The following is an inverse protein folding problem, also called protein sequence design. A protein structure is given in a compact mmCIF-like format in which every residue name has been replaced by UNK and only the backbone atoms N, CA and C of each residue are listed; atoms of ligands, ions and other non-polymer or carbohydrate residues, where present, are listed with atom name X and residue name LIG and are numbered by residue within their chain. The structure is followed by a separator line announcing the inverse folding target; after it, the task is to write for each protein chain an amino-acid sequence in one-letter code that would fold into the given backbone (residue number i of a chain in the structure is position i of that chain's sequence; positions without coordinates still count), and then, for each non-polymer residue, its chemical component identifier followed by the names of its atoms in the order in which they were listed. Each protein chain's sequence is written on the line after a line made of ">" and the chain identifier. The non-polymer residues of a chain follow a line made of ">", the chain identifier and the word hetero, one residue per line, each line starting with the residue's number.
data_IF_207773675707
#
_entry.id   IF_207773675707
#
_cell.length_a   1.000
_cell.length_b   1.000
_cell.length_c   1.000
_cell.angle_alpha   90.00
_cell.angle_beta   90.00
_cell.angle_gamma   90.00
#
_symmetry.space_group_name_H-M   'P 1'
#
loop_
_entity.id
_entity.type
_entity.pdbx_description
1 polymer ?
#
# COMPACT_ATOMS: atom_id res chain seq x y z
N UNK A 1 -19.65 2.47 -16.14
CA UNK A 1 -20.16 3.22 -15.07
C UNK A 1 -20.67 4.77 -14.95
N UNK A 2 -22.41 4.81 -15.19
CA UNK A 2 -22.68 5.36 -15.67
C UNK A 2 -22.64 6.58 -14.58
N UNK A 3 -22.63 7.86 -14.42
CA UNK A 3 -22.19 9.32 -13.67
C UNK A 3 -23.93 8.79 -12.68
N UNK A 4 -24.80 8.28 -13.10
CA UNK A 4 -25.86 7.97 -12.07
C UNK A 4 -24.88 6.99 -10.76
N UNK A 5 -24.57 6.05 -11.46
CA UNK A 5 -23.81 4.91 -10.59
C UNK A 5 -22.73 5.58 -9.48
N UNK A 6 -21.56 6.33 -9.92
CA UNK A 6 -20.65 7.25 -9.32
C UNK A 6 -21.42 8.41 -8.13
N UNK A 7 -22.94 8.82 -8.95
CA UNK A 7 -23.71 9.58 -7.96
C UNK A 7 -24.30 8.49 -6.56
N UNK A 8 -24.51 7.41 -6.94
CA UNK A 8 -24.99 6.18 -6.08
C UNK A 8 -23.86 5.66 -5.13
N UNK A 9 -22.87 5.90 -5.46
CA UNK A 9 -21.19 5.29 -5.08
C UNK A 9 -21.18 6.59 -3.81
N UNK A 10 -20.87 7.90 -4.23
CA UNK A 10 -21.04 9.18 -3.20
C UNK A 10 -22.33 9.23 -2.27
N UNK A 11 -23.31 9.09 -2.67
CA UNK A 11 -24.19 8.96 -1.55
C UNK A 11 -24.09 7.94 -1.01
N UNK A 12 -23.57 6.61 -1.22
CA UNK A 12 -23.57 5.37 -0.30
C UNK A 12 -21.82 5.86 0.49
N UNK A 13 -21.16 6.47 0.59
CA UNK A 13 -20.62 6.71 1.41
C UNK A 13 -20.62 8.28 2.15
N UNK A 14 -21.43 9.08 1.75
CA UNK A 14 -22.16 10.12 2.31
C UNK A 14 -23.07 9.80 3.63
N UNK A 15 -23.68 8.88 3.15
CA UNK A 15 -24.92 7.94 3.75
C UNK A 15 -24.52 7.05 4.45
N UNK A 16 -23.23 6.88 4.68
CA UNK A 16 -22.71 5.88 6.30
C UNK A 16 -22.79 7.21 7.15
N UNK A 17 -24.09 7.51 7.23
CA UNK A 17 -24.45 8.27 8.31
C UNK A 17 -24.91 6.96 9.58
N UNK A 18 -24.44 6.71 10.76
CA UNK A 18 -24.47 5.64 11.68
C UNK A 18 -26.28 5.50 11.47
N UNK A 19 -26.72 4.29 11.20
CA UNK A 19 -27.94 3.82 11.58
C UNK A 19 -28.34 4.16 13.12
N UNK A 20 -29.55 3.99 13.65
CA UNK A 20 -29.85 4.45 15.30
C UNK A 20 -29.41 3.17 15.70
N UNK A 21 -28.14 2.64 16.05
CA UNK A 21 -27.71 2.12 16.91
C UNK A 21 -26.31 2.07 16.82
N UNK A 22 -25.48 2.72 16.16
CA UNK A 22 -24.15 3.09 15.97
C UNK A 22 -23.63 2.28 14.96
N UNK A 23 -23.83 1.19 14.23
CA UNK A 23 -23.32 0.37 13.20
C UNK A 23 -23.35 1.02 11.94
N UNK A 24 -22.50 0.76 10.96
CA UNK A 24 -22.08 1.09 9.80
C UNK A 24 -23.04 0.79 9.02
N UNK A 25 -23.77 1.50 7.91
CA UNK A 25 -24.52 0.40 6.81
C UNK A 25 -24.30 0.11 5.97
N UNK A 26 -24.35 -1.48 5.91
CA UNK A 26 -23.96 -2.39 5.21
C UNK A 26 -24.22 -2.14 3.17
N UNK A 27 -23.68 -1.05 2.89
CA UNK A 27 -23.86 -0.88 0.97
C UNK A 27 -22.88 -1.33 0.31
N UNK A 28 -21.65 -1.23 0.32
CA UNK A 28 -20.82 -1.88 -0.73
C UNK A 28 -21.18 -2.55 -1.05
N UNK A 29 -21.44 -2.95 -2.47
CA UNK A 29 -21.12 -4.25 -3.51
C UNK A 29 -19.77 -5.09 -3.80
N UNK A 30 -19.31 -6.17 -4.23
CA UNK A 30 -17.93 -6.53 -4.65
C UNK A 30 -17.45 -5.65 -5.43
N UNK A 31 -18.31 -5.05 -6.42
CA UNK A 31 -17.75 -4.41 -7.58
C UNK A 31 -17.15 -2.97 -7.00
N UNK A 32 -17.33 -2.17 -5.59
CA UNK A 32 -16.91 -0.99 -5.43
C UNK A 32 -16.19 -1.16 -4.33
N UNK A 33 -15.94 -2.09 -3.26
CA UNK A 33 -14.87 -2.72 -3.05
C UNK A 33 -13.66 -2.61 -3.63
N UNK A 34 -13.86 -3.67 -4.78
CA UNK A 34 -12.88 -3.84 -5.45
C UNK A 34 -12.20 -2.75 -6.30
N UNK A 35 -12.84 -1.26 -6.57
CA UNK A 35 -12.95 -0.41 -6.89
C UNK A 35 -12.29 0.66 -6.34
N UNK A 36 -12.49 0.66 -4.80
CA UNK A 36 -11.41 1.33 -3.68
C UNK A 36 -10.33 0.75 -3.29
N UNK A 37 -10.16 -0.74 -3.47
CA UNK A 37 -8.93 -1.27 -3.87
C UNK A 37 -7.93 -0.96 -4.97
N UNK A 38 -8.36 -1.15 -6.10
CA UNK A 38 -7.49 -0.49 -6.92
C UNK A 38 -7.19 0.92 -7.09
N UNK A 39 -8.07 2.03 -6.67
CA UNK A 39 -7.51 3.04 -6.21
C UNK A 39 -7.12 3.20 -5.31
N UNK A 40 -7.03 2.61 -4.08
CA UNK A 40 -5.60 3.04 -3.15
C UNK A 40 -4.41 2.16 -3.50
N UNK A 41 -4.25 1.26 -4.01
CA UNK A 41 -2.87 0.94 -4.90
C UNK A 41 -1.79 1.69 -5.60
N UNK A 42 -3.01 2.85 -6.47
CA UNK A 42 -2.67 3.74 -7.45
C UNK A 42 -1.82 2.70 -8.84
N UNK A 43 -2.65 2.72 -9.92
CA UNK A 43 -2.15 1.77 -11.20
C UNK A 43 -0.83 2.80 -11.76
N UNK A 44 -0.73 3.86 -11.38
CA UNK A 44 0.93 4.37 -11.62
C UNK A 44 1.85 4.27 -10.91
N UNK A 45 1.39 2.98 -9.73
CA UNK A 45 2.64 2.47 -8.85
C UNK A 45 3.46 1.74 -9.58
N UNK A 46 3.49 1.38 -10.66
CA UNK A 46 4.30 0.36 -11.26
C UNK A 46 5.47 1.61 -12.08
N UNK A 47 5.29 2.63 -12.20
CA UNK A 47 6.07 3.51 -12.29
C UNK A 47 7.57 4.00 -10.95
N UNK A 48 6.83 4.00 -9.60
CA UNK A 48 7.47 4.79 -9.13
C UNK A 48 8.80 4.21 -8.82
N UNK A 49 9.20 2.67 -9.04
CA UNK A 49 10.61 1.98 -8.52
C UNK A 49 11.21 1.09 -9.54
N UNK A 50 10.72 1.12 -10.84
CA UNK A 50 11.29 0.79 -12.25
C UNK A 50 12.61 0.70 -12.00
N UNK A 51 13.27 1.91 -11.99
CA UNK A 51 14.50 1.98 -12.28
C UNK A 51 15.11 1.37 -11.35
N UNK A 52 15.29 1.51 -10.36
CA UNK A 52 15.80 1.09 -9.01
C UNK A 52 15.49 -0.56 -9.23
N UNK A 53 14.45 -1.21 -9.18
CA UNK A 53 14.04 -2.52 -9.20
C UNK A 53 15.22 -2.95 -10.54
N UNK A 54 15.37 -2.55 -11.91
CA UNK A 54 15.93 -3.15 -12.80
C UNK A 54 17.41 -2.91 -12.78
N UNK A 55 17.54 -1.83 -12.04
CA UNK A 55 19.12 -1.73 -11.84
C UNK A 55 19.48 -2.87 -10.84
N UNK A 56 18.74 -3.01 -9.67
CA UNK A 56 19.11 -4.09 -8.67
C UNK A 56 19.03 -5.88 -9.41
N UNK A 57 17.76 -5.92 -10.62
CA UNK A 57 18.01 -7.67 -10.70
C UNK A 57 18.45 -7.95 -11.93
N UNK A 58 19.64 -6.55 -12.59
CA UNK A 58 19.69 -6.63 -13.57
C UNK A 58 18.75 -6.57 -14.93
N UNK A 59 18.06 -5.93 -15.05
CA UNK A 59 16.79 -6.19 -15.97
C UNK A 59 15.85 -6.85 -15.77
N UNK A 60 15.54 -7.15 -15.02
CA UNK A 60 14.34 -8.55 -14.45
C UNK A 60 13.37 -8.09 -13.51
N UNK A 61 12.70 -6.77 -13.58
CA UNK A 61 11.43 -6.59 -13.16
C UNK A 61 10.26 -7.32 -13.38
N UNK A 62 9.80 -7.71 -14.45
CA UNK A 62 8.56 -8.72 -14.27
C UNK A 62 8.79 -9.91 -13.47
N UNK A 63 9.92 -10.73 -13.85
CA UNK A 63 10.35 -11.45 -12.96
C UNK A 63 10.23 -10.86 -11.21
N UNK A 64 10.47 -10.18 -11.10
CA UNK A 64 10.50 -9.83 -9.49
C UNK A 64 8.76 -9.64 -9.58
N UNK A 65 8.11 -8.77 -10.11
CA UNK A 65 6.57 -8.60 -10.19
C UNK A 65 5.94 -10.12 -9.97
N UNK A 66 6.23 -11.33 -10.38
CA UNK A 66 5.61 -12.23 -10.52
C UNK A 66 5.65 -12.76 -9.36
N UNK A 67 7.11 -12.81 -9.01
CA UNK A 67 7.67 -13.31 -7.27
C UNK A 67 6.82 -13.16 -6.39
N UNK A 68 6.71 -11.64 -6.29
CA UNK A 68 5.98 -10.69 -5.46
C UNK A 68 4.68 -11.29 -5.37
N UNK A 69 3.89 -11.56 -6.12
CA UNK A 69 2.78 -12.03 -6.78
C UNK A 69 1.93 -13.16 -5.96
N UNK A 70 3.09 -13.68 -6.14
CA UNK A 70 2.91 -15.09 -5.57
C UNK A 70 2.61 -14.78 -4.28
N UNK A 71 3.68 -14.40 -3.55
CA UNK A 71 4.06 -14.19 -1.99
C UNK A 71 2.37 -13.01 -1.64
N UNK A 72 1.72 -12.61 -2.37
CA UNK A 72 0.52 -11.70 -2.15
C UNK A 72 -0.48 -12.59 -2.24
N UNK A 73 -0.39 -13.64 -3.25
CA UNK A 73 -1.73 -14.73 -3.09
C UNK A 73 -1.62 -15.63 -2.35
N UNK A 74 -0.91 -15.67 -1.60
CA UNK A 74 -0.49 -16.75 -0.48
C UNK A 74 -1.69 -15.86 0.99
N UNK A 75 -0.95 -14.76 0.76
CA UNK A 75 -1.65 -13.92 2.03
C UNK A 75 -3.15 -13.12 1.78
N UNK A 76 -3.07 -13.19 0.52
CA UNK A 76 -4.86 -12.81 -0.38
C UNK A 76 -5.65 -14.14 0.12
N UNK A 77 -5.10 -15.32 0.20
CA UNK A 77 -5.63 -16.50 0.98
C UNK A 77 -5.91 -16.35 2.31
N UNK A 78 -5.16 -16.44 3.16
CA UNK A 78 -4.78 -15.93 4.98
C UNK A 78 -5.67 -14.95 5.13
N UNK A 79 -5.91 -13.89 4.34
CA UNK A 79 -6.63 -12.46 4.30
C UNK A 79 -7.94 -12.99 4.66
N UNK A 80 -8.78 -13.72 3.37
CA UNK A 80 -9.94 -14.12 2.98
C UNK A 80 -10.31 -15.27 3.74
N UNK A 81 -9.39 -16.04 4.45
CA UNK A 81 -9.61 -17.20 5.63
C UNK A 81 -10.22 -16.36 7.10
N UNK A 82 -9.43 -15.05 7.39
CA UNK A 82 -9.61 -14.58 8.62
C UNK A 82 -10.59 -13.70 8.52
N UNK A 83 -11.35 -13.25 7.20
CA UNK A 83 -12.31 -12.61 7.31
C UNK A 83 -13.37 -12.53 7.13
N UNK A 84 -13.59 -14.33 6.97
CA UNK A 84 -15.15 -14.96 6.93
C UNK A 84 -15.00 -15.84 8.42
N UNK A 85 -14.03 -15.98 9.49
CA UNK A 85 -14.07 -16.03 10.56
C UNK A 85 -14.23 -14.77 11.76
N UNK A 86 -13.68 -13.66 10.87
CA UNK A 86 -13.83 -12.58 11.78
C UNK A 86 -13.95 -10.93 10.90
N UNK A 87 -15.19 -11.24 10.48
CA UNK A 87 -15.19 -9.77 9.36
C UNK A 87 -15.66 -8.56 10.40
N UNK A 88 -14.73 -7.92 10.76
CA UNK A 88 -14.15 -6.82 11.32
C UNK A 88 -13.18 -5.43 11.18
N UNK A 89 -13.25 -4.58 10.82
CA UNK A 89 -12.84 -3.62 10.60
C UNK A 89 -11.39 -3.52 11.01
N UNK A 90 -10.88 -3.88 11.98
CA UNK A 90 -9.63 -4.36 12.67
C UNK A 90 -8.42 -4.61 12.02
N UNK A 91 -8.76 -5.24 11.20
CA UNK A 91 -7.57 -6.21 9.92
C UNK A 91 -6.72 -7.14 11.04
N UNK A 92 -5.29 -7.33 10.65
CA UNK A 92 -4.32 -8.60 10.87
C UNK A 92 -4.23 -7.75 12.63
N UNK A 93 -4.66 -6.60 13.20
CA UNK A 93 -4.51 -6.73 14.78
C UNK A 93 -5.44 -7.42 15.29
N UNK A 94 -6.87 -7.34 14.94
CA UNK A 94 -8.22 -8.11 15.46
C UNK A 94 -7.70 -9.30 14.94
N UNK A 95 -7.35 -10.30 14.17
CA UNK A 95 -7.07 -11.48 13.56
C UNK A 95 -5.88 -11.98 14.53
N UNK A 96 -5.02 -11.90 14.89
CA UNK A 96 -3.66 -12.02 15.85
C UNK A 96 -4.24 -11.89 17.35
N UNK A 97 -4.96 -10.86 17.88
CA UNK A 97 -5.66 -10.55 18.98
C UNK A 97 -6.51 -11.63 19.30
N UNK A 98 -7.66 -11.71 18.35
CA UNK A 98 -8.34 -13.51 18.90
C UNK A 98 -7.75 -14.24 18.62
N UNK A 99 -6.93 -14.58 17.74
CA UNK A 99 -6.38 -16.01 17.55
C UNK A 99 -4.87 -16.67 18.04
N UNK A 100 -4.38 -15.36 18.85
CA UNK A 100 -3.27 -15.47 19.53
C UNK A 100 -3.61 -14.89 21.20
N UNK A 101 -3.36 -13.90 20.78
CA UNK A 101 -3.39 -12.95 22.96
C UNK A 101 -3.18 -11.52 22.09
N UNK A 102 -3.68 -10.85 22.94
CA UNK A 102 -4.15 -9.24 22.99
C UNK A 102 -2.54 -8.42 22.86
N UNK A 103 -1.62 -8.74 23.65
CA UNK A 103 -0.41 -8.12 23.58
C UNK A 103 0.39 -8.36 22.37
N UNK A 104 0.46 -9.47 21.47
CA UNK A 104 1.27 -9.59 20.21
C UNK A 104 0.26 -8.69 19.22
N UNK A 105 -1.21 -8.73 19.56
CA UNK A 105 -2.23 -7.99 18.02
C UNK A 105 -1.99 -6.82 18.70
N UNK A 106 -1.51 -5.84 19.76
CA UNK A 106 -1.25 -4.71 19.89
C UNK A 106 0.11 -4.31 18.99
N UNK A 107 1.26 -5.56 19.57
CA UNK A 107 2.69 -5.63 18.74
C UNK A 107 2.61 -5.22 17.06
N UNK A 108 2.09 -6.77 16.74
CA UNK A 108 1.54 -6.31 15.29
C UNK A 108 0.78 -5.35 14.87
N UNK A 109 -0.23 -5.23 15.38
CA UNK A 109 -1.38 -3.92 14.71
C UNK A 109 0.27 -2.41 15.06
N UNK A 110 0.96 -2.12 15.90
CA UNK A 110 2.23 -1.56 16.21
C UNK A 110 2.87 -1.03 14.97
N UNK A 111 3.37 -2.20 14.90
CA UNK A 111 4.21 -2.38 13.50
C UNK A 111 3.74 -1.87 12.11
N UNK A 112 2.33 -2.38 12.31
CA UNK A 112 1.62 -2.21 10.85
C UNK A 112 1.40 -0.37 10.63
N UNK A 113 1.71 0.26 11.67
CA UNK A 113 1.31 1.44 11.75
C UNK A 113 2.75 2.37 11.30
N UNK A 114 3.66 1.67 10.63
CA UNK A 114 5.09 2.05 9.70
C UNK A 114 3.84 2.45 8.68
N UNK A 115 3.60 1.69 7.68
CA UNK A 115 2.58 1.77 6.67
C UNK A 115 2.04 2.88 6.52
N UNK A 116 0.88 3.26 7.74
CA UNK A 116 0.01 4.30 7.48
C UNK A 116 0.87 5.53 8.09
N UNK A 117 1.69 5.69 8.75
CA UNK A 117 2.06 6.71 9.30
C UNK A 117 3.47 7.26 7.69
N UNK A 118 4.00 6.71 7.58
CA UNK A 118 4.83 6.45 6.08
C UNK A 118 4.61 6.75 5.03
N UNK A 119 3.36 6.40 4.39
CA UNK A 119 3.00 6.80 3.26
C UNK A 119 2.77 7.83 2.61
N UNK A 120 2.64 9.19 3.50
CA UNK A 120 2.38 10.46 2.98
C UNK A 120 4.07 10.94 2.80
N UNK A 121 4.85 10.48 3.35
CA UNK A 121 5.82 10.71 3.09
C UNK A 121 6.88 10.14 1.88
N UNK A 122 6.40 9.07 1.49
CA UNK A 122 6.78 8.59 0.31
C UNK A 122 6.06 9.07 -1.22
N UNK A 123 4.91 9.59 -0.94
CA UNK A 123 4.43 10.59 -1.82
C UNK A 123 5.18 11.71 -1.99
N UNK A 124 5.62 12.39 -1.03
CA UNK A 124 6.44 13.62 -1.29
C UNK A 124 7.67 13.54 -1.70
N UNK A 125 8.09 12.30 -1.45
CA UNK A 125 9.20 12.02 -2.36
C UNK A 125 9.21 11.16 -3.51
N UNK A 126 8.37 10.88 -4.05
CA UNK A 126 8.05 10.85 -5.77
C UNK A 126 7.68 11.96 -6.08
N UNK A 127 6.69 12.30 -5.63
CA UNK A 127 6.37 14.23 -6.00
C UNK A 127 7.87 14.69 -6.81
N UNK A 128 8.43 14.66 -5.76
CA UNK A 128 10.14 15.62 -5.99
C UNK A 128 10.93 14.56 -6.88
N UNK A 129 10.52 13.63 -7.01
CA UNK A 129 12.02 12.46 -8.28
C UNK A 129 11.56 13.11 -9.26
N UNK A 130 9.62 13.18 -10.08
CA UNK A 130 9.26 13.37 -10.75
C UNK A 130 8.93 15.15 -11.49
N UNK A 131 8.84 15.75 -10.21
CA UNK A 131 9.47 17.47 -10.57
C UNK A 131 10.71 17.28 -10.72
N UNK A 132 11.71 16.93 -10.22
CA UNK A 132 13.16 17.41 -10.88
C UNK A 132 13.26 16.64 -11.82
N UNK A 133 12.57 16.08 -11.85
CA UNK A 133 13.33 15.13 -13.76
C UNK A 133 12.23 16.50 -14.67
N UNK A 134 11.33 17.17 -14.44
CA UNK A 134 10.81 18.45 -14.96
C UNK A 134 11.56 19.69 -15.34
N UNK A 135 11.85 20.16 -13.74
CA UNK A 135 12.81 21.36 -13.48
C UNK A 135 13.95 20.88 -12.80
N UNK A 136 15.04 20.07 -13.90
CA UNK A 136 16.07 20.27 -13.27
C UNK A 136 17.23 21.50 -11.91
N UNK A 137 16.44 22.42 -12.28
CA UNK A 137 16.99 23.57 -11.93
C UNK A 137 16.23 24.01 -10.27
N UNK A 138 15.61 23.60 -9.68
CA UNK A 138 15.26 23.37 -8.82
C UNK A 138 14.94 22.25 -7.63
N UNK A 139 16.05 22.68 -6.35
CA UNK A 139 16.53 21.53 -5.65
C UNK A 139 15.24 20.55 -5.00
N UNK A 140 15.23 19.22 -4.47
CA UNK A 140 14.47 18.51 -4.75
C UNK A 140 13.83 18.31 -3.78
N UNK A 141 14.41 19.05 -2.44
CA UNK A 141 14.21 19.08 -1.19
C UNK A 141 12.61 20.10 -0.85
N UNK A 142 12.46 21.42 -2.16
CA UNK A 142 11.41 22.19 -2.29
C UNK A 142 10.27 21.41 -2.73
N UNK A 143 10.01 20.74 -3.76
CA UNK A 143 9.25 19.67 -4.34
C UNK A 143 8.92 19.04 -2.33
N UNK A 144 9.28 18.24 -2.07
CA UNK A 144 9.15 17.24 -0.82
C UNK A 144 8.37 18.42 0.09
N UNK A 145 8.96 19.94 0.75
CA UNK A 145 8.55 20.54 0.98
C UNK A 145 6.76 21.17 0.54
N UNK A 146 6.75 21.63 -0.33
CA UNK A 146 5.68 21.86 -0.72
C UNK A 146 4.26 21.00 -1.37
N UNK A 147 4.94 20.02 -1.85
CA UNK A 147 3.71 18.58 -1.74
C UNK A 147 3.15 18.30 -0.32
N UNK A 148 3.76 18.26 0.81
CA UNK A 148 3.56 18.06 2.11
C UNK A 148 2.75 19.35 2.92
N UNK A 149 3.38 20.85 2.66
CA UNK A 149 2.46 21.51 2.94
C UNK A 149 1.29 21.84 2.27
N UNK A 150 1.29 21.38 0.95
CA UNK A 150 -0.15 21.53 0.20
C UNK A 150 -1.02 20.36 0.59
N UNK A 151 -0.54 19.20 1.04
CA UNK A 151 -1.21 18.14 1.55
C UNK A 151 -1.68 18.30 2.72
N UNK A 152 -1.23 18.72 3.92
CA UNK A 152 -1.10 19.12 4.88
C UNK A 152 -2.20 20.05 5.07
N UNK A 153 -1.84 21.18 4.69
CA UNK A 153 -3.41 22.58 3.95
C UNK A 153 -4.63 22.06 3.29
N UNK A 154 -4.43 21.32 2.66
CA UNK A 154 -5.59 20.78 2.01
C UNK A 154 -6.35 20.09 3.18
N UNK A 155 -5.76 19.03 3.90
CA UNK A 155 -6.58 18.17 5.09
C UNK A 155 -6.75 19.04 6.49
N UNK A 156 -6.10 20.22 6.54
CA UNK A 156 -7.03 21.31 7.49
C UNK A 156 -7.54 22.23 7.12
N UNK A 157 -8.12 22.36 5.93
CA UNK A 157 -9.15 22.87 5.41
C UNK A 157 -10.49 22.38 5.14
N UNK A 158 -9.97 21.02 5.36
CA UNK A 158 -10.98 19.86 5.21
C UNK A 158 -11.80 19.87 3.90
N UNK A 159 -10.71 19.69 2.81
CA UNK A 159 -11.40 19.77 1.51
C UNK A 159 -11.33 18.00 1.26
N UNK A 160 -13.35 18.05 1.12
CA UNK A 160 -13.71 17.01 1.04
C UNK A 160 -13.31 16.48 -0.68
N UNK A 161 -12.08 15.54 -1.05
CA UNK A 161 -11.79 15.49 -2.26
C UNK A 161 -13.02 14.00 -2.70
N UNK A 162 -14.11 14.28 -3.46
CA UNK A 162 -15.31 13.36 -3.38
C UNK A 162 -14.65 12.03 -4.13
N UNK A 163 -15.34 10.98 -3.81
CA UNK A 163 -15.59 9.88 -4.49
C UNK A 163 -15.37 9.89 -5.71
N UNK A 164 -16.09 10.63 -6.78
CA UNK A 164 -15.67 11.27 -7.99
C UNK A 164 -14.77 11.65 -8.69
N UNK A 165 -14.01 12.49 -7.39
CA UNK A 165 -13.17 12.70 -8.23
C UNK A 165 -11.74 11.69 -8.59
N UNK A 166 -11.65 10.95 -7.24
CA UNK A 166 -10.58 9.54 -7.48
C UNK A 166 -11.07 8.84 -8.14
N UNK A 167 -12.49 8.39 -8.27
CA UNK A 167 -12.54 7.80 -9.57
C UNK A 167 -12.11 8.26 -10.88
N UNK A 168 -12.30 9.49 -11.34
CA UNK A 168 -12.03 10.04 -12.14
C UNK A 168 -9.97 9.98 -12.28
N UNK A 169 -9.65 10.51 -11.69
CA UNK A 169 -8.29 10.17 -11.42
C UNK A 169 -7.85 8.71 -11.77
N UNK A 170 -8.28 7.79 -11.09
CA UNK A 170 -8.13 6.47 -11.34
C UNK A 170 -7.82 6.00 -12.96
N UNK A 171 -9.25 6.20 -13.41
CA UNK A 171 -9.42 6.62 -14.99
C UNK A 171 -8.16 7.06 -15.72
N UNK A 172 -7.88 8.44 -15.20
CA UNK A 172 -6.70 8.41 -16.04
C UNK A 172 -5.83 8.27 -16.06
N UNK A 173 -5.31 7.73 -14.91
CA UNK A 173 -3.90 7.19 -14.55
C UNK A 173 -4.19 6.08 -15.61
N UNK A 174 -4.85 4.90 -15.56
CA UNK A 174 -5.22 3.60 -16.33
C UNK A 174 -4.70 4.69 -18.04
N UNK A 175 -5.48 5.29 -17.95
CA UNK A 175 -5.34 5.60 -19.62
C UNK A 175 -3.86 6.58 -19.99
N UNK A 176 -3.03 6.95 -18.86
CA UNK A 176 -2.22 7.62 -18.96
C UNK A 176 -1.12 6.26 -19.18
N UNK A 177 -1.09 5.23 -18.61
CA UNK A 177 -0.53 4.32 -18.93
C UNK A 177 -0.32 3.41 -20.14
N UNK A 178 -1.98 3.32 -20.41
CA UNK A 178 -1.93 2.51 -21.77
C UNK A 178 -1.78 3.46 -22.25
N UNK A 179 -2.00 4.67 -22.85
CA UNK A 179 -0.87 5.41 -23.87
C UNK A 179 0.91 5.16 -23.54
N UNK A 180 1.12 5.24 -22.64
CA UNK A 180 2.81 4.88 -22.41
C UNK A 180 2.84 3.30 -22.54
N UNK A 181 2.10 2.36 -22.28
CA UNK A 181 2.54 1.47 -23.40
C UNK A 181 2.34 0.68 -24.74
N UNK A 182 1.49 1.64 -25.08
CA UNK A 182 0.99 1.79 -26.59
C UNK A 182 1.80 2.60 -27.78
N UNK A 183 2.84 3.63 -26.81
CA UNK A 183 3.82 4.10 -27.75
C UNK A 183 5.08 3.33 -27.30
N UNK A 184 5.49 3.00 -25.85
CA UNK A 184 6.73 1.97 -26.19
C UNK A 184 6.82 0.80 -27.62
N UNK A 185 5.47 -0.10 -27.10
CA UNK A 185 5.21 -1.14 -28.32
C UNK A 185 5.25 -0.17 -29.49
N UNK A 186 5.22 0.48 -30.13
CA UNK A 186 5.26 1.37 -31.18
C UNK A 186 6.85 1.21 -31.43
N UNK A 187 7.43 2.15 -30.21
CA UNK A 187 8.52 2.44 -29.97
C UNK A 187 9.65 1.10 -30.60
N UNK A 188 9.71 0.10 -29.79
CA UNK A 188 9.98 -1.32 -30.11
C UNK A 188 10.15 -1.64 -31.30
N UNK A 189 8.54 -1.68 -32.07
CA UNK A 189 8.38 -2.59 -33.14
C UNK A 189 9.08 -1.16 -34.38
N UNK A 190 9.15 0.35 -34.59
CA UNK A 190 9.24 1.04 -35.29
C UNK A 190 10.21 1.67 -35.59
N UNK A 191 10.60 2.12 -34.21
CA UNK A 191 12.00 2.92 -33.77
C UNK A 191 13.50 2.01 -34.19
N UNK A 192 14.28 2.68 -34.32
CA UNK A 192 15.32 2.45 -34.60
C UNK A 192 16.70 1.98 -33.31
N UNK A 193 15.70 0.91 -32.28
CA UNK A 193 16.01 0.67 -30.73
C UNK A 193 16.97 -0.51 -31.04
N UNK A 194 16.76 -1.46 -31.84
CA UNK A 194 17.49 -2.82 -31.87
C UNK A 194 17.13 -3.97 -31.63
N UNK A 195 15.42 -3.22 -30.09
CA UNK A 195 15.53 -4.33 -29.09
C UNK A 195 14.05 -4.33 -29.68
N UNK A 196 14.03 -6.26 -29.25
CA UNK A 196 12.93 -7.09 -29.77
C UNK A 196 12.55 -7.28 -28.60
N UNK A 197 10.84 -8.04 -28.66
CA UNK A 197 9.86 -8.53 -27.92
C UNK A 197 10.88 -10.15 -27.58
N UNK A 198 11.13 -10.01 -26.39
CA UNK A 198 11.79 -11.56 -25.90
C UNK A 198 11.27 -11.78 -24.34
N UNK A 199 11.57 -13.19 -24.06
CA UNK A 199 11.69 -13.48 -22.73
C UNK A 199 12.70 -13.15 -21.29
N UNK A 200 13.64 -12.18 -22.34
CA UNK A 200 14.69 -11.91 -21.47
C UNK A 200 14.22 -11.35 -20.25
N UNK A 201 13.33 -10.31 -20.23
CA UNK A 201 12.94 -9.52 -18.79
C UNK A 201 12.37 -10.47 -17.37
N UNK A 202 12.25 -11.70 -17.82
CA UNK A 202 11.58 -13.20 -16.89
C UNK A 202 12.57 -13.59 -17.28
N UNK A 203 13.56 -14.04 -17.68
CA UNK A 203 14.67 -15.30 -17.16
C UNK A 203 16.08 -14.70 -18.53
N UNK A 204 16.65 -15.00 -17.94
CA UNK A 204 18.53 -15.30 -18.42
C UNK A 204 19.14 -15.99 -17.55
N UNK A 205 19.92 -16.32 -18.50
CA UNK A 205 20.97 -17.23 -17.16
C UNK A 205 21.88 -16.41 -16.49
N UNK A 206 21.86 -14.94 -16.50
CA UNK A 206 22.33 -14.40 -15.97
C UNK A 206 21.57 -13.88 -14.42
N UNK A 207 20.67 -14.37 -14.41
CA UNK A 207 19.19 -13.94 -13.14
C UNK A 207 19.42 -14.36 -11.61
N UNK A 208 19.56 -13.47 -11.08
CA UNK A 208 20.47 -13.76 -9.30
C UNK A 208 18.96 -13.62 -8.73
N UNK A 209 18.57 -15.11 -7.91
CA UNK A 209 17.22 -15.16 -7.68
C UNK A 209 17.52 -14.24 -6.30
N UNK A 210 18.53 -13.92 -5.74
CA UNK A 210 18.78 -13.00 -4.19
C UNK A 210 18.51 -11.56 -4.74
N UNK A 211 18.95 -11.18 -6.08
CA UNK A 211 18.45 -10.07 -6.93
C UNK A 211 17.32 -10.15 -6.97
N UNK A 212 16.19 -10.96 -7.45
CA UNK A 212 14.92 -11.07 -8.07
C UNK A 212 13.77 -11.03 -6.51
N UNK A 213 14.54 -11.41 -5.31
CA UNK A 213 13.49 -11.07 -4.19
C UNK A 213 13.95 -9.73 -3.63
N UNK A 214 14.92 -9.26 -3.25
CA UNK A 214 15.71 -8.11 -3.59
C UNK A 214 14.64 -7.10 -3.56
N UNK A 215 14.58 -6.96 -5.10
CA UNK A 215 13.76 -6.17 -6.31
C UNK A 215 11.61 -6.72 -5.70
N UNK A 216 11.87 -7.81 -5.52
CA UNK A 216 10.61 -7.97 -5.25
C UNK A 216 10.00 -7.56 -3.92
N UNK A 217 10.74 -7.10 -2.78
CA UNK A 217 11.05 -6.85 -1.46
C UNK A 217 10.57 -5.49 -1.47
N UNK A 218 11.05 -4.47 -2.35
CA UNK A 218 10.79 -3.06 -2.75
C UNK A 218 8.98 -3.00 -3.12
N UNK A 219 8.76 -4.05 -4.50
CA UNK A 219 8.11 -4.31 -5.01
C UNK A 219 6.41 -4.28 -4.40
N UNK A 220 6.58 -4.94 -3.12
CA UNK A 220 5.79 -5.01 -2.22
C UNK A 220 4.66 -3.88 -1.86
N UNK A 221 5.60 -2.46 -2.02
CA UNK A 221 5.51 -1.14 -1.49
C UNK A 221 3.84 -0.82 -3.24
N UNK A 222 4.06 -1.57 -4.65
CA UNK A 222 3.31 -1.13 -5.49
C UNK A 222 1.60 -1.97 -4.99
N UNK A 223 2.17 -2.89 -4.17
CA UNK A 223 0.51 -3.76 -3.35
C UNK A 223 0.07 -3.34 -2.38
N UNK A 224 0.42 -2.58 -1.55
CA UNK A 224 -0.03 -1.80 -0.39
C UNK A 224 -1.04 -1.10 -0.81
N UNK A 225 -2.51 -1.75 0.53
CA UNK A 225 -3.72 -1.52 -0.41
C UNK A 225 -4.66 -2.92 -0.63
N UNK A 226 -4.15 -3.86 -1.31
CA UNK A 226 -5.38 -4.73 -1.32
C UNK A 226 -5.55 -5.79 -0.25
N UNK A 227 -4.82 -5.33 0.76
CA UNK A 227 -5.49 -5.86 2.42
C UNK A 227 -6.59 -5.11 2.98
N UNK A 228 -5.85 -3.44 2.37
CA UNK A 228 -6.63 -2.37 3.29
C UNK A 228 -8.43 -2.40 2.81
N UNK A 229 -8.84 -3.20 1.93
CA UNK A 229 -10.21 -3.70 2.05
C UNK A 229 -10.98 -4.62 3.04
N UNK A 230 -10.00 -4.52 3.82
CA UNK A 230 -10.26 -5.87 5.07
C UNK A 230 -11.19 -4.61 6.22
N UNK A 231 -10.63 -3.47 5.99
CA UNK A 231 -11.06 -2.22 7.06
C UNK A 231 -12.45 -2.15 6.41
N UNK A 232 -13.09 -2.39 5.25
CA UNK A 232 -14.17 -2.23 4.85
C UNK A 232 -15.31 -3.39 5.24
N UNK A 233 -15.04 -4.25 5.98
CA UNK A 233 -15.93 -5.59 6.08
C UNK A 233 -16.90 -5.14 6.38
N UNK A 234 -17.26 -3.87 7.45
CA UNK A 234 -18.67 -3.58 8.42
C UNK A 234 -19.81 -3.20 7.40
N UNK A 235 -19.09 -2.13 6.39
CA UNK A 235 -19.81 -1.64 5.30
C UNK A 235 -20.08 -2.76 4.11
N UNK A 236 -19.38 -3.71 4.00
CA UNK A 236 -19.74 -4.31 2.59
C UNK A 236 -20.50 -5.23 2.75
N UNK A 237 -21.50 -5.50 1.84
CA UNK A 237 -22.71 -6.79 1.48
C UNK A 237 -22.16 -7.91 1.37
N UNK A 238 -22.84 -9.05 2.41
CA UNK A 238 -22.03 -10.34 2.65
C UNK A 238 -20.16 -10.50 2.73
N UNK A 239 -19.28 -9.89 3.66
CA UNK A 239 -18.36 -9.65 3.87
C UNK A 239 -17.76 -10.81 3.53
N UNK A 240 -18.23 -12.05 4.23
CA UNK A 240 -17.41 -13.05 4.21
C UNK A 240 -17.53 -13.54 2.82
N UNK A 241 -17.80 -13.29 1.83
CA UNK A 241 -18.15 -13.81 0.68
C UNK A 241 -17.50 -12.47 -0.27
N UNK A 242 -17.84 -11.49 -0.28
CA UNK A 242 -17.01 -10.39 -1.11
C UNK A 242 -15.93 -9.89 -0.73
N UNK A 243 -15.39 -9.79 0.48
CA UNK A 243 -14.02 -8.74 0.86
C UNK A 243 -12.82 -10.19 0.53
N UNK A 244 -13.21 -11.71 0.45
CA UNK A 244 -12.28 -12.34 -0.05
C UNK A 244 -12.03 -12.62 -1.54
N UNK A 245 -13.22 -12.63 -2.11
CA UNK A 245 -13.14 -12.51 -3.57
C UNK A 245 -12.47 -10.89 -4.25
N UNK A 246 -12.98 -9.72 -3.33
CA UNK A 246 -12.22 -8.51 -3.89
C UNK A 246 -10.84 -8.90 -3.61
N UNK A 247 -10.21 -9.18 -3.09
CA UNK A 247 -8.85 -9.19 -2.37
C UNK A 247 -8.21 -9.78 -3.86
N UNK A 248 -8.77 -11.03 -4.19
CA UNK A 248 -8.17 -11.92 -4.46
C UNK A 248 -8.19 -11.00 -6.44
N UNK A 249 -9.36 -10.50 -6.54
CA UNK A 249 -9.46 -9.88 -7.85
C UNK A 249 -8.54 -8.58 -7.78
N UNK A 250 -8.52 -7.61 -7.09
CA UNK A 250 -7.58 -6.68 -6.86
C UNK A 250 -5.85 -7.06 -6.84
N UNK A 251 -5.45 -8.08 -6.47
CA UNK A 251 -4.25 -8.72 -6.37
C UNK A 251 -4.15 -9.15 -7.62
N UNK A 252 -5.07 -9.71 -8.18
CA UNK A 252 -4.56 -10.83 -9.93
C UNK A 252 -4.46 -9.82 -10.56
N UNK A 253 -5.50 -8.31 -10.65
CA UNK A 253 -5.68 -7.65 -11.99
C UNK A 253 -4.55 -6.48 -11.58
N UNK A 254 -4.28 -5.98 -10.37
CA UNK A 254 -2.93 -5.36 -10.42
C UNK A 254 -1.79 -5.76 -11.01
N UNK A 255 -1.51 -7.43 -10.51
CA UNK A 255 -0.34 -7.98 -10.47
C UNK A 255 -0.01 -8.17 -12.35
N UNK A 256 -1.55 -8.69 -12.84
CA UNK A 256 -1.07 -8.29 -14.01
C UNK A 256 -0.69 -7.23 -14.78
N UNK A 257 -1.17 -6.22 -14.58
CA UNK A 257 -1.58 -5.17 -14.96
C UNK A 257 0.18 -4.47 -14.68
N UNK A 258 0.85 -4.33 -13.75
CA UNK A 258 2.29 -4.25 -13.41
C UNK A 258 3.37 -5.31 -14.23
N UNK A 259 2.86 -6.69 -14.34
CA UNK A 259 3.83 -7.38 -15.22
C UNK A 259 3.88 -6.92 -16.43
N UNK A 260 2.71 -6.35 -17.00
CA UNK A 260 2.07 -5.86 -18.61
C UNK A 260 3.40 -4.94 -18.83
N UNK A 261 2.94 -4.01 -17.67
CA UNK A 261 3.72 -2.35 -18.05
C UNK A 261 4.84 -2.77 -18.31
N UNK A 262 5.78 -3.31 -16.77
CA UNK A 262 7.24 -3.49 -16.46
C UNK A 262 7.36 -4.13 -17.89
N UNK A 263 6.83 -5.67 -18.01
CA UNK A 263 7.79 -6.29 -19.71
C UNK A 263 7.94 -5.43 -20.59
N UNK A 264 6.94 -4.29 -21.26
CA UNK A 264 7.18 -3.62 -22.10
C UNK A 264 8.22 -2.96 -21.95
N UNK A 265 8.57 -1.95 -20.58
CA UNK A 265 9.25 -1.05 -20.01
C UNK A 265 10.68 -1.72 -20.47
N UNK A 266 10.82 -2.85 -19.72
CA UNK A 266 12.09 -3.49 -19.36
C UNK A 266 12.31 -4.23 -21.21
N UNK A 267 11.94 -4.38 -22.12
CA UNK A 267 11.98 -4.94 -23.33
C UNK A 267 12.79 -3.73 -24.09
N UNK A 268 11.91 -2.31 -23.93
CA UNK A 268 12.41 -1.20 -24.39
C UNK A 268 13.92 -1.06 -23.87
N UNK A 269 14.22 -0.85 -22.70
CA UNK A 269 15.17 -0.63 -21.89
C UNK A 269 15.93 -1.62 -21.15
N UNK A 270 16.34 -2.48 -21.47
CA UNK A 270 17.12 -3.94 -21.04
C UNK A 270 18.21 -3.76 -20.01
N UNK A 271 18.69 -2.33 -20.40
CA UNK A 271 19.74 -1.95 -19.46
C UNK A 271 19.26 -0.58 -18.51
N UNK A 272 19.46 -0.15 -17.47
CA UNK A 272 19.01 1.27 -16.78
C UNK A 272 19.91 2.20 -16.76
N UNK A 273 21.37 1.75 -16.61
CA UNK A 273 22.36 2.24 -16.74
C UNK A 273 23.05 3.31 -17.43
N UNK A 274 21.78 3.36 -19.08
CA UNK A 274 21.71 4.30 -19.55
C UNK A 274 21.10 5.99 -19.13
N UNK A 275 20.23 5.85 -17.99
CA UNK A 275 19.92 6.84 -17.68
C UNK A 275 20.57 7.59 -16.56
N UNK A 276 20.49 8.88 -16.51
CA UNK A 276 21.04 9.36 -15.66
C UNK A 276 20.92 9.83 -14.10
N UNK A 277 19.48 9.32 -13.80
CA UNK A 277 19.00 9.19 -12.70
C UNK A 277 18.34 7.87 -12.91
N UNK A 278 18.20 6.86 -11.73
CA UNK A 278 17.77 5.37 -11.82
C UNK A 278 16.47 6.18 -11.54
N UNK A 279 16.12 6.19 -10.20
CA UNK A 279 14.89 6.98 -9.59
C UNK A 279 14.26 7.58 -10.50
N UNK A 280 14.53 8.28 -11.51
CA UNK A 280 13.84 9.27 -12.26
C UNK A 280 13.87 8.75 -13.97
N UNK A 281 13.99 7.29 -14.03
CA UNK A 281 14.04 6.29 -14.99
C UNK A 281 12.95 6.32 -16.04
N UNK A 282 11.88 6.08 -15.49
CA UNK A 282 10.44 6.14 -15.76
C UNK A 282 9.88 7.43 -16.70
N UNK A 283 10.12 8.86 -15.44
CA UNK A 283 9.79 10.09 -16.63
C UNK A 283 10.81 10.02 -18.16
N UNK A 284 11.91 9.91 -17.68
CA UNK A 284 13.08 10.02 -19.10
C UNK A 284 12.45 8.95 -20.16
N UNK A 285 11.88 7.48 -19.56
CA UNK A 285 11.74 6.85 -20.81
C UNK A 285 9.88 7.30 -21.27
N UNK A 286 9.40 7.96 -20.59
CA UNK A 286 8.03 8.63 -21.23
C UNK A 286 8.31 9.76 -22.03
N UNK A 287 9.78 10.71 -21.87
CA UNK A 287 9.68 11.70 -22.57
C UNK A 287 10.86 10.94 -23.68
N UNK A 288 11.22 9.72 -24.16
CA UNK A 288 12.12 9.26 -25.52
C UNK A 288 10.81 8.35 -25.83
N UNK A 289 10.13 7.68 -25.66
CA UNK A 289 9.26 7.37 -26.20
C UNK A 289 8.25 8.58 -26.77
N UNK A 290 7.36 9.54 -26.15
CA UNK A 290 6.38 10.02 -26.67
C UNK A 290 6.85 11.66 -26.28
N UNK A 291 8.19 11.84 -26.09
CA UNK A 291 8.81 13.14 -26.55
C UNK A 291 8.19 14.26 -25.43
N UNK A 292 8.56 15.76 -25.66
CA UNK A 292 8.18 17.04 -24.55
C UNK A 292 6.84 17.01 -24.19
N UNK A 293 5.72 16.72 -24.80
CA UNK A 293 4.47 16.64 -24.81
C UNK A 293 3.84 15.42 -23.66
N UNK A 294 4.26 14.49 -24.16
CA UNK A 294 3.87 13.02 -23.66
C UNK A 294 4.72 13.05 -22.25
N UNK A 295 5.42 13.28 -22.16
CA UNK A 295 6.57 13.73 -20.90
C UNK A 295 5.48 14.41 -20.03
N UNK A 296 5.43 15.60 -20.50
CA UNK A 296 4.60 16.84 -19.86
C UNK A 296 3.60 16.19 -19.32
N UNK A 297 2.56 15.45 -19.89
CA UNK A 297 1.46 14.65 -19.50
C UNK A 297 1.28 14.00 -18.54
N UNK A 298 2.72 12.90 -18.76
CA UNK A 298 3.06 12.26 -17.76
C UNK A 298 3.51 12.42 -16.72
N UNK A 299 3.98 13.15 -16.28
CA UNK A 299 4.77 14.25 -14.91
C UNK A 299 3.47 14.51 -14.20
N UNK A 300 2.64 15.83 -15.23
CA UNK A 300 1.55 16.40 -14.52
C UNK A 300 0.23 15.09 -14.32
N UNK A 301 0.13 14.48 -14.76
CA UNK A 301 -1.13 13.21 -14.43
C UNK A 301 -0.21 12.43 -13.04
N UNK A 302 0.79 12.36 -13.17
CA UNK A 302 1.64 11.40 -11.69
C UNK A 302 1.51 12.48 -10.73
N UNK A 303 2.04 13.50 -10.82
CA UNK A 303 2.17 14.54 -9.63
C UNK A 303 0.69 14.86 -9.18
N UNK A 304 -0.39 14.91 -9.78
CA UNK A 304 -1.76 15.13 -9.00
C UNK A 304 -2.25 13.80 -8.64
N UNK A 305 -1.36 12.46 -9.41
CA UNK A 305 -2.32 11.36 -8.89
C UNK A 305 -1.65 11.18 -7.32
N UNK A 306 -0.47 11.79 -7.24
CA UNK A 306 0.20 11.61 -5.84
C UNK A 306 -0.19 12.20 -4.83
N UNK A 307 -0.27 13.54 -5.26
CA UNK A 307 -1.12 14.28 -3.60
C UNK A 307 -2.51 13.94 -3.58
N UNK A 308 -3.15 13.60 -4.28
CA UNK A 308 -4.43 13.39 -4.23
C UNK A 308 -4.26 11.94 -2.96
N UNK A 309 -3.46 10.74 -3.47
CA UNK A 309 -2.95 10.05 -2.43
C UNK A 309 -2.31 10.51 -1.69
N UNK A 310 -1.31 11.18 -1.17
CA UNK A 310 -0.69 11.53 -0.11
C UNK A 310 -2.19 12.34 0.82
N UNK A 311 -3.35 13.01 0.27
CA UNK A 311 -4.16 14.02 1.02
C UNK A 311 -4.70 12.41 1.61
N UNK A 312 -4.94 11.22 1.18
CA UNK A 312 -6.04 10.64 1.65
C UNK A 312 -5.26 9.90 2.48
N UNK A 313 -3.99 9.48 2.39
CA UNK A 313 -2.90 8.56 3.54
C UNK A 313 -2.89 9.43 4.55
N UNK A 314 -2.52 10.80 4.46
CA UNK A 314 -2.07 11.52 5.62
C UNK A 314 -3.29 11.72 6.61
N UNK A 315 -4.76 11.88 6.22
CA UNK A 315 -5.93 11.99 6.70
C UNK A 315 -6.32 10.55 7.47
N UNK A 316 -6.29 9.59 6.54
CA UNK A 316 -6.40 8.10 6.68
C UNK A 316 -5.30 7.66 8.42
N UNK A 317 -3.78 7.98 8.11
CA UNK A 317 -2.66 7.87 9.63
C UNK A 317 -3.81 8.77 10.77
N UNK A 318 -3.99 10.08 10.40
CA UNK A 318 -4.45 11.01 10.95
C UNK A 318 -5.76 10.69 11.99
N UNK A 319 -6.32 9.87 11.45
CA UNK A 319 -7.64 9.31 12.01
C UNK A 319 -7.53 8.24 12.48
N UNK A 320 -6.23 7.68 12.57
CA UNK A 320 -6.22 6.37 13.11
C UNK A 320 -5.24 6.47 14.45
N UNK A 321 -4.52 7.38 14.48
CA UNK A 321 -3.72 8.19 15.84
C UNK A 321 -4.63 8.59 16.17
N UNK A 322 -6.10 9.29 15.43
CA UNK A 322 -7.09 9.77 16.68
C UNK A 322 -7.89 8.68 17.16
N UNK A 323 -8.20 7.56 16.77
CA UNK A 323 -8.98 6.28 17.07
C UNK A 323 -7.84 5.92 18.16
N UNK A 324 -6.74 5.57 18.02
CA UNK A 324 -6.04 5.42 19.20
C UNK A 324 -5.66 6.30 20.37
N UNK A 325 -6.14 7.38 20.27
CA UNK A 325 -5.91 8.45 21.32
C UNK A 325 -6.99 8.13 21.76
N UNK A 326 -8.38 8.82 21.17
CA UNK A 326 -10.03 7.87 22.14
C UNK A 326 -9.60 6.88 22.76
N UNK A 327 -9.48 5.77 21.99
CA UNK A 327 -9.41 4.77 23.30
C UNK A 327 -8.25 4.56 24.41
N UNK A 328 -7.23 5.59 24.34
CA UNK A 328 -6.33 5.06 25.27
C UNK A 328 -5.32 4.94 25.39
N UNK A 329 -5.15 4.24 24.13
CA UNK A 329 -4.04 3.34 23.41
C UNK A 329 -2.90 4.59 23.26
N UNK A 330 -2.87 5.65 22.84
CA UNK A 330 -2.07 6.90 22.69
C UNK A 330 -2.67 8.05 23.72
N UNK A 331 -1.46 9.31 24.58
CA UNK A 331 -2.44 10.25 25.33
C UNK A 331 -3.53 10.75 24.70
N UNK A 332 -4.57 10.53 25.35
CA UNK A 332 -5.94 11.03 24.72
C UNK A 332 -5.53 13.09 24.47
N UNK A 333 -5.14 13.09 25.53
CA UNK A 333 -5.04 14.79 25.24
C UNK A 333 -4.73 15.42 23.94
N UNK A 334 -3.52 14.58 23.31
CA UNK A 334 -3.19 15.09 22.35
C UNK A 334 -3.56 14.14 21.17
N UNK A 335 -3.63 13.08 21.14
CA UNK A 335 -3.83 12.26 20.04
C UNK A 335 -5.34 12.25 19.63
N UNK A 336 -6.30 11.95 20.91
CA UNK A 336 -7.84 12.23 20.85
C UNK A 336 -8.52 13.81 20.78
N UNK A 337 -7.53 14.77 20.22
CA UNK A 337 -8.25 16.14 20.45
C UNK A 337 -8.96 16.05 19.31
N UNK A 338 -10.08 16.91 19.27
CA UNK A 338 -10.60 17.30 17.93
C UNK A 338 -10.48 18.69 17.62
N UNK A 339 -10.54 19.25 16.90
CA UNK A 339 -10.60 20.98 16.84
C UNK A 339 -12.43 20.88 16.81
N UNK A 340 -13.16 21.88 17.94
CA UNK A 340 -14.26 22.27 18.03
C UNK A 340 -14.95 22.58 16.51
N UNK A 341 -14.86 23.57 15.82
CA UNK A 341 -15.12 24.01 14.68
C UNK A 341 -15.30 23.20 13.52
N UNK A 342 -13.96 22.52 13.06
CA UNK A 342 -13.79 21.72 11.87
C UNK A 342 -13.84 20.03 11.98
N UNK A 343 -13.95 19.88 13.40
CA UNK A 343 -14.60 18.05 13.86
C UNK A 343 -12.87 17.53 12.95
N UNK A 344 -11.80 17.90 12.95
CA UNK A 344 -10.96 17.52 12.04
C UNK A 344 -9.54 17.39 13.86
N UNK A 345 -9.03 16.23 13.60
CA UNK A 345 -7.96 15.89 14.12
C UNK A 345 -6.41 16.75 14.10
N UNK A 346 -6.76 18.35 14.40
CA UNK A 346 -5.42 18.68 13.82
C UNK A 346 -4.32 18.40 13.95
N UNK A 347 -4.73 18.21 15.92
CA UNK A 347 -3.04 17.50 15.63
C UNK A 347 -2.23 16.38 15.31
N UNK A 348 -2.70 15.47 15.05
CA UNK A 348 -2.73 14.34 14.42
C UNK A 348 -2.54 14.66 12.53
N UNK A 349 -3.14 15.27 11.89
CA UNK A 349 -2.19 15.59 10.69
C UNK A 349 -1.19 16.55 10.53
N UNK A 350 -1.33 17.86 11.26
CA UNK A 350 0.25 18.34 11.60
C UNK A 350 1.31 17.15 11.92
N UNK A 351 1.19 16.42 12.97
CA UNK A 351 2.06 15.33 13.62
C UNK A 351 2.40 14.34 12.09
N UNK A 352 1.85 13.87 11.46
CA UNK A 352 1.58 12.98 10.18
C UNK A 352 2.51 13.96 8.96
N UNK A 353 2.34 15.07 8.95
CA UNK A 353 3.02 16.14 8.03
C UNK A 353 4.54 16.60 8.58
N UNK A 354 4.42 16.43 9.63
CA UNK A 354 5.81 16.74 10.21
C UNK A 354 6.61 15.33 10.32
N UNK A 355 5.97 13.67 10.64
CA UNK A 355 6.95 13.00 10.05
C UNK A 355 6.96 12.54 8.21
N UNK A 356 6.42 12.89 7.51
CA UNK A 356 6.35 13.13 6.44
C UNK A 356 7.78 14.11 5.69
N UNK A 357 8.20 14.77 6.03
CA UNK A 357 9.28 15.60 6.04
C UNK A 357 10.58 14.68 6.37
N UNK A 358 10.50 13.41 6.45
CA UNK A 358 11.60 12.71 6.80
C UNK A 358 12.12 11.99 5.69
N UNK A 359 11.29 12.06 4.54
CA UNK A 359 11.81 11.72 2.61
C UNK A 359 12.83 12.96 2.58
N UNK A 360 13.17 13.91 3.42
CA UNK A 360 14.72 15.07 2.91
C UNK A 360 15.22 14.45 3.06
N UNK A 361 15.94 12.80 4.11
CA UNK A 361 16.59 12.28 4.55
C UNK A 361 16.49 10.83 3.81
N UNK A 362 15.66 10.63 3.54
CA UNK A 362 15.67 9.06 3.00
C UNK A 362 15.63 9.21 1.20
N UNK A 363 16.47 7.94 0.90
CA UNK A 363 16.24 7.92 -0.53
C UNK A 363 14.58 6.96 -0.89
N UNK A 364 14.15 6.49 -1.80
CA UNK A 364 13.22 5.71 -2.63
C UNK A 364 13.24 4.22 -1.86
N UNK A 365 14.19 3.94 -1.62
CA UNK A 365 14.38 2.46 -2.02
C UNK A 365 14.46 2.20 -0.01
N UNK A 366 15.03 2.80 0.75
CA UNK A 366 15.17 3.18 2.56
C UNK A 366 13.42 3.56 2.66
N UNK A 367 12.99 4.58 2.05
CA UNK A 367 11.38 4.96 2.44
C UNK A 367 10.70 3.84 1.88
N UNK A 368 10.83 3.23 0.78
CA UNK A 368 9.55 2.24 0.59
C UNK A 368 10.06 0.43 1.53
N UNK A 369 11.49 0.42 2.07
CA UNK A 369 11.76 -0.79 2.39
C UNK A 369 11.34 -0.45 3.66
N UNK A 370 10.84 0.65 4.31
CA UNK A 370 10.53 1.10 5.94
C UNK A 370 9.23 0.92 6.10
N UNK A 371 8.74 1.13 4.72
CA UNK A 371 6.75 1.42 4.75
C UNK A 371 6.50 -0.61 4.37
N UNK A 372 7.20 -1.28 3.92
CA UNK A 372 7.59 -2.61 3.47
C UNK A 372 7.67 -3.60 4.83
N UNK A 373 8.25 -3.06 6.18
CA UNK A 373 8.68 -3.67 7.02
C UNK A 373 7.06 -4.07 8.11
N UNK A 374 6.63 -3.17 7.81
CA UNK A 374 4.97 -2.53 8.42
C UNK A 374 4.54 -4.09 7.74
N UNK A 375 4.34 -3.36 6.49
CA UNK A 375 3.58 -4.42 5.66
C UNK A 375 3.76 -6.12 5.65
N UNK A 376 4.94 -6.52 5.71
CA UNK A 376 5.67 -8.16 6.10
C UNK A 376 5.34 -8.30 7.25
N UNK A 377 5.62 -7.71 8.33
CA UNK A 377 5.13 -8.12 9.35
C UNK A 377 3.47 -8.39 9.49
N UNK A 378 2.46 -7.39 9.49
CA UNK A 378 0.97 -8.03 9.09
C UNK A 378 1.09 -8.80 8.01
N UNK A 379 1.64 -9.46 7.33
CA UNK A 379 0.90 -10.07 6.59
C UNK A 379 1.63 -11.27 6.95
N UNK A 380 3.07 -11.55 7.85
CA UNK A 380 3.41 -12.77 8.56
C UNK A 380 2.30 -13.14 9.07
N UNK A 381 1.79 -12.03 10.12
CA UNK A 381 0.77 -12.53 11.36
C UNK A 381 -0.38 -12.65 10.56
N UNK A 382 -0.79 -12.37 9.74
CA UNK A 382 -2.09 -13.22 8.87
C UNK A 382 -1.86 -14.28 8.77
N UNK A 383 -0.93 -14.59 7.87
CA UNK A 383 -0.72 -16.22 7.83
C UNK A 383 -0.45 -16.95 9.21
N UNK A 384 0.35 -16.50 9.77
CA UNK A 384 0.43 -17.30 11.40
C UNK A 384 -0.83 -17.81 12.13
N UNK A 385 -1.68 -16.39 12.21
CA UNK A 385 -3.06 -16.25 12.48
C UNK A 385 -3.89 -17.32 11.72
N UNK A 386 -3.83 -17.93 10.38
CA UNK A 386 -4.50 -19.01 9.78
C UNK A 386 -4.01 -20.30 10.23
N UNK A 387 -2.57 -20.01 10.51
CA UNK A 387 -2.25 -21.64 11.34
C UNK A 387 -2.47 -21.82 12.80
N UNK A 388 -2.58 -20.87 13.60
CA UNK A 388 -2.84 -20.70 14.97
C UNK A 388 -4.43 -20.89 15.11
N UNK A 389 -5.63 -20.46 14.41
CA UNK A 389 -6.46 -20.61 14.11
C UNK A 389 -6.97 -22.06 14.23
N UNK A 390 -6.58 -22.41 13.12
CA UNK A 390 -6.63 -24.35 12.79
C UNK A 390 -5.95 -25.54 14.13
N UNK A 391 -4.67 -24.84 14.57
CA UNK A 391 -4.63 -25.76 15.95
C UNK A 391 -5.88 -25.49 17.39
N UNK A 392 -6.12 -24.64 17.10
CA UNK A 392 -6.64 -23.54 18.43
C UNK A 392 -8.38 -24.23 18.57
N UNK A 393 -9.14 -24.06 17.16
CA UNK A 393 -10.46 -23.82 17.50
C UNK A 393 -10.83 -24.75 15.97
N UNK A 394 -10.15 -25.53 14.79
CA UNK A 394 -10.86 -26.33 13.99
C UNK A 394 -10.51 -27.65 14.19
N UNK A 395 -12.13 -28.15 14.55
CA UNK A 395 -12.15 -29.30 14.67
C UNK A 395 -12.02 -30.03 13.73
N UNK A 396 -12.11 -30.04 12.63
CA UNK A 396 -11.48 -30.71 11.14
C UNK A 396 -10.47 -30.99 10.89
N UNK A 397 -9.95 -32.19 10.64
CA UNK A 397 -8.51 -32.56 10.54
C UNK A 397 -8.72 -33.43 8.89
N UNK A 398 -9.23 -33.05 8.22
CA UNK A 398 -8.85 -33.26 6.45
C UNK A 398 -8.02 -33.24 5.76
N UNK A 399 -7.17 -33.73 5.42
CA UNK A 399 -6.08 -33.60 4.07
C UNK A 399 -6.80 -31.93 3.69
N UNK A 400 -7.81 -31.82 2.81
CA UNK A 400 -8.09 -30.35 2.44
C UNK A 400 -7.93 -29.46 3.17
N UNK A 401 -8.21 -29.37 4.83
CA UNK A 401 -7.91 -28.77 5.65
C UNK A 401 -6.46 -28.61 6.37
N UNK A 402 -5.52 -29.35 5.94
CA UNK A 402 -4.57 -29.30 6.13
C UNK A 402 -3.74 -28.58 5.56
N UNK A 403 -3.96 -28.42 4.11
CA UNK A 403 -3.54 -27.29 2.68
C UNK A 403 -4.04 -26.84 2.56
N UNK A 404 -4.94 -26.22 3.25
CA UNK A 404 -5.73 -24.77 3.34
C UNK A 404 -5.35 -24.18 4.39
N UNK A 405 -4.99 -25.07 5.63
CA UNK A 405 -5.02 -23.85 6.84
C UNK A 405 -3.49 -24.04 6.99
N UNK A 406 -2.64 -25.38 7.10
CA UNK A 406 -0.96 -24.94 7.25
C UNK A 406 0.14 -24.74 6.35
N UNK A 407 -0.70 -25.48 4.79
CA UNK A 407 0.71 -25.74 3.97
C UNK A 407 0.86 -24.62 3.27
N UNK A 408 -0.55 -23.47 2.69
CA UNK A 408 -0.84 -22.32 1.86
C UNK A 408 -0.45 -21.36 2.72
N UNK A 409 -1.30 -21.09 4.06
CA UNK A 409 -0.41 -20.13 4.65
C UNK A 409 1.10 -20.85 5.39
N UNK A 410 1.77 -21.47 5.38
CA UNK A 410 3.29 -21.82 5.82
C UNK A 410 3.54 -21.14 5.00
N UNK A 411 3.47 -21.57 3.44
CA UNK A 411 4.10 -20.66 2.23
C UNK A 411 3.92 -19.68 2.31
N UNK A 412 2.87 -18.63 2.33
CA UNK A 412 2.67 -17.45 2.56
C UNK A 412 4.10 -16.94 4.13
N UNK A 413 3.66 -17.58 4.59
CA UNK A 413 4.56 -17.35 5.38
C UNK A 413 6.13 -17.14 5.44
N UNK A 414 6.26 -18.31 4.68
CA UNK A 414 7.92 -18.39 4.76
C UNK A 414 8.78 -17.03 3.49
N UNK A 415 7.62 -17.21 2.51
CA UNK A 415 8.01 -16.09 1.36
C UNK A 415 7.93 -14.46 2.19
N UNK A 416 7.16 -14.21 3.29
CA UNK A 416 7.03 -13.13 3.47
C UNK A 416 8.46 -13.03 4.05
N UNK A 417 8.45 -13.61 5.12
CA UNK A 417 9.82 -14.57 6.13
C UNK A 417 11.03 -13.61 5.07
N UNK A 418 11.01 -14.41 4.00
CA UNK A 418 12.38 -14.14 3.21
C UNK A 418 12.36 -12.92 2.51
N UNK A 419 11.39 -12.30 2.01
CA UNK A 419 11.07 -11.02 1.90
C UNK A 419 11.85 -10.14 2.89
N UNK A 420 11.05 -10.46 3.60
CA UNK A 420 11.25 -9.12 5.12
C UNK A 420 12.87 -9.47 5.32
N UNK A 421 13.46 -10.31 5.31
CA UNK A 421 15.11 -10.29 5.48
C UNK A 421 15.89 -9.87 4.03
N UNK A 422 14.91 -9.85 2.97
CA UNK A 422 15.68 -9.14 1.81
C UNK A 422 15.49 -7.41 1.69
N UNK A 423 14.64 -6.76 2.73
CA UNK A 423 14.91 -5.27 2.90
C UNK A 423 16.08 -4.61 2.92
N UNK A 424 16.52 -3.65 2.97
CA UNK A 424 17.36 -2.95 2.96
C UNK A 424 17.61 -2.76 4.44
N UNK A 425 19.04 -2.41 4.75
CA UNK A 425 19.43 -3.15 5.90
C UNK A 425 19.32 -1.80 6.92
N UNK A 426 19.12 -0.21 6.14
CA UNK A 426 18.91 0.73 6.73
C UNK A 426 17.47 0.55 8.02
N UNK A 427 16.15 0.12 6.74
CA UNK A 427 15.28 0.03 7.13
C UNK A 427 14.86 -0.91 8.34
N UNK A 428 15.50 -1.96 8.14
CA UNK A 428 15.38 -3.58 8.96
C UNK A 428 15.80 -2.79 10.72
N UNK A 429 16.91 -1.63 10.55
CA UNK A 429 17.25 -1.58 11.73
C UNK A 429 16.20 -0.10 12.17
N UNK A 430 15.51 0.39 11.38
CA UNK A 430 14.56 1.51 11.79
C UNK A 430 13.20 0.87 12.08
N UNK A 431 13.09 -0.30 11.08
CA UNK A 431 11.83 -1.36 11.90
C UNK A 431 11.73 -1.63 12.81
N UNK A 432 13.07 -2.26 13.15
CA UNK A 432 13.65 -2.81 14.72
C UNK A 432 13.32 -2.23 15.50
N UNK A 433 13.85 -0.84 15.86
CA UNK A 433 13.69 0.23 16.82
C UNK A 433 12.37 0.61 17.23
N UNK A 434 11.76 0.73 15.57
CA UNK A 434 10.30 1.13 15.96
C UNK A 434 9.55 -0.08 16.46
N UNK A 435 9.42 -1.08 16.49
CA UNK A 435 9.06 -2.40 17.37
C UNK A 435 9.49 -2.72 18.64
N UNK A 436 10.88 -2.00 18.98
CA UNK A 436 11.43 -1.94 19.69
C UNK A 436 11.01 -1.10 20.40
N UNK A 437 10.47 -0.12 20.23
CA UNK A 437 9.72 1.24 20.71
C UNK A 437 8.46 0.90 21.42
N UNK A 438 7.50 0.02 20.57
CA UNK A 438 5.87 -0.60 20.82
C UNK A 438 6.18 -1.48 21.72
N UNK A 439 7.37 -1.90 21.98
CA UNK A 439 7.49 -3.14 22.94
C UNK A 439 7.62 -2.76 24.24
N UNK A 440 8.43 -1.51 24.78
CA UNK A 440 8.72 -1.23 25.69
C UNK A 440 7.63 -0.17 26.17
N UNK A 441 6.74 0.59 25.39
CA UNK A 441 4.93 1.27 25.56
C UNK A 441 4.31 0.09 25.73
N UNK A 442 4.14 -0.94 25.44
CA UNK A 442 2.80 -1.95 25.85
C UNK A 442 3.52 -2.66 26.88
N UNK A 443 4.91 -2.62 27.24
CA UNK A 443 5.01 -2.77 28.86
C UNK A 443 4.48 -1.65 29.83
N UNK A 444 4.67 -0.40 29.68
CA UNK A 444 4.03 0.60 30.22
C UNK A 444 2.78 0.76 30.38
N UNK A 445 1.65 0.68 28.92
CA UNK A 445 0.71 0.63 28.75
C UNK A 445 0.14 -0.83 29.86
N UNK A 446 0.61 -1.46 30.00
CA UNK A 446 0.21 -3.11 30.28
C UNK A 446 0.40 -3.02 32.03
N UNK A 447 0.97 -2.34 32.53
CA UNK A 447 1.95 -2.40 33.78
C UNK A 447 2.82 -4.23 33.41
N UNK A 448 3.65 -4.10 32.96
CA UNK A 448 4.59 -5.64 32.47
C UNK A 448 3.37 -6.77 32.29
N UNK A 449 2.57 -6.41 31.51
CA UNK A 449 1.63 -7.52 31.54
C UNK A 449 0.46 -8.00 32.27
N UNK A 450 0.27 -7.30 33.36
CA UNK A 450 -0.62 -7.58 33.94
C UNK A 450 -1.88 -6.96 34.16
N UNK A 451 -1.95 -6.02 32.63
CA UNK A 451 -3.25 -5.73 32.35
C UNK A 451 -2.92 -5.71 31.21
N UNK A 452 -4.59 -6.42 30.34
CA UNK A 452 -4.85 -6.31 28.94
C UNK A 452 -4.30 -5.04 28.31
N UNK A 453 -3.96 -4.82 26.86
CA UNK A 453 -3.90 -3.76 26.26
C UNK A 453 -5.54 -3.04 25.98
N UNK A 454 -5.78 -1.40 26.00
CA UNK A 454 -7.08 -1.60 25.66
C UNK A 454 -7.07 -1.96 24.31
N UNK A 455 -8.27 -2.54 23.86
CA UNK A 455 -9.08 -2.51 22.76
C UNK A 455 -9.13 -1.47 22.01
N UNK A 456 -9.00 -1.52 20.50
CA UNK A 456 -9.65 -0.50 19.81
C UNK A 456 -11.01 -0.70 19.00
N UNK A 457 -11.88 0.01 20.06
CA UNK A 457 -13.29 -0.30 20.23
C UNK A 457 -14.02 -0.04 18.57
N UNK A 458 -13.60 -1.57 18.07
CA UNK A 458 -15.08 -1.76 17.71
C UNK A 458 -16.30 -1.45 18.28
N UNK A 459 -17.10 -0.90 18.51
CA UNK A 459 -18.31 -0.54 18.90
C UNK A 459 -19.52 -2.28 18.77
N UNK A 460 -18.48 -3.41 19.62
CA UNK A 460 -19.31 -4.53 19.86
C UNK A 460 -20.35 -4.43 21.10
N UNK A 461 -21.17 -3.31 21.42
CA UNK A 461 -21.88 -4.10 22.02
C UNK A 461 -23.63 -3.85 21.96
#
# INVERSE_FOLDING_TARGET
>A
MNLSEAKELNGSLQESAISDGGQLKRSLKLRHVVFIGLAYMSPLAVFDTFGIISDITGGHVPAAYLLIIVAIFFTAYSYGRMVKKYPSAGSVYTYTRKTMNAHLGFLVGWSAMLDYLFLPMINALLASIYMSSAFPGVPSWIWIFLTIVITTALNLFGVKLAVIFNYLLVILQVLVTVIFVILTIRMIMYGDTGNTFSLNPFYTEQLSFPAVFAGASILALSFLGFDAVTTLAEETIEPKKNIPRAIFIIALSAGAFFVTVTYFMQSLFPDVSVFGDIEGASPEIARYIGGALFHSIFISGYVVAVLACGITQQMSASRLLYGMGRDGVLPKKFFGYVHPRTGLPVFNILLVGALALTAMFLDLTEAASLINFGAFVAFTFVNLSVIVYFFRREKNRSVKSIITSIIIPGAGLAFNIYLWFSLEKSAMILGVVWAAIGFVYILYLTKFFKVSPPELSNNDQ
#
